data_IF_437076335186
#
_entry.id   IF_437076335186
#
_cell.length_a   1.000
_cell.length_b   1.000
_cell.length_c   1.000
_cell.angle_alpha   90.00
_cell.angle_beta   90.00
_cell.angle_gamma   90.00
#
_symmetry.space_group_name_H-M   'P 1'
#
loop_
_entity.id
_entity.type
_entity.pdbx_description
1 polymer ?
#
# COMPACT_ATOMS: atom_id res chain seq x y z
N UNK A 1 0.83 40.33 15.48
CA UNK A 1 1.84 40.24 15.15
C UNK A 1 2.22 38.89 15.92
N UNK A 2 2.04 37.76 15.52
CA UNK A 2 2.86 37.29 13.79
C UNK A 2 1.90 36.05 14.05
N UNK A 3 0.70 35.96 12.75
CA UNK A 3 -0.02 34.37 12.66
C UNK A 3 1.03 33.93 11.34
N UNK A 4 2.33 33.68 11.32
CA UNK A 4 3.26 32.80 10.14
C UNK A 4 3.72 31.69 10.61
N UNK A 5 3.86 30.70 10.13
CA UNK A 5 4.17 30.00 9.05
C UNK A 5 4.80 28.94 9.49
N UNK A 6 3.78 27.82 10.05
CA UNK A 6 4.46 26.19 9.90
C UNK A 6 3.76 25.26 9.46
N UNK A 7 3.34 26.03 7.76
CA UNK A 7 3.30 24.74 6.86
C UNK A 7 4.33 24.20 6.41
N UNK A 8 5.00 23.75 6.95
CA UNK A 8 6.13 22.90 6.57
C UNK A 8 5.83 22.28 5.49
N UNK A 9 6.36 22.63 4.40
CA UNK A 9 6.59 21.85 3.09
C UNK A 9 6.37 19.89 3.31
N UNK A 10 4.93 19.42 3.08
CA UNK A 10 4.69 18.72 2.77
C UNK A 10 5.37 17.51 2.07
N UNK A 11 6.86 16.97 2.53
CA UNK A 11 7.74 16.07 1.40
C UNK A 11 6.74 15.71 0.04
N UNK A 12 6.95 16.03 -1.26
CA UNK A 12 5.77 16.35 -1.83
C UNK A 12 5.83 14.27 -1.72
N UNK A 13 4.65 14.74 -1.86
CA UNK A 13 4.39 12.60 -1.44
C UNK A 13 4.97 11.74 -2.56
N UNK A 14 5.83 10.87 -2.35
CA UNK A 14 6.77 9.92 -3.11
C UNK A 14 5.73 9.85 -4.00
N UNK A 15 5.79 9.88 -5.36
CA UNK A 15 4.53 9.48 -6.88
C UNK A 15 5.19 8.00 -6.75
N UNK A 16 3.98 7.33 -6.61
CA UNK A 16 4.35 5.81 -6.57
C UNK A 16 5.34 4.98 -7.86
N UNK A 17 5.93 4.05 -6.71
CA UNK A 17 7.42 4.01 -8.29
C UNK A 17 6.59 3.13 -9.47
N UNK A 18 5.63 3.09 -9.27
CA UNK A 18 4.92 1.95 -10.25
C UNK A 18 3.18 2.45 -10.38
N UNK A 19 2.77 2.89 -11.24
CA UNK A 19 1.31 3.36 -11.43
C UNK A 19 0.18 1.58 -12.59
N UNK A 20 -0.76 1.08 -11.66
CA UNK A 20 -1.22 0.20 -12.36
C UNK A 20 -1.72 0.15 -13.53
N UNK A 21 -1.11 0.00 -14.51
CA UNK A 21 -1.97 -0.23 -15.79
C UNK A 21 -1.21 0.91 -16.97
N UNK A 22 -0.05 1.04 -16.02
CA UNK A 22 0.98 2.07 -17.34
C UNK A 22 1.34 1.25 -18.42
N UNK A 23 1.93 2.35 -19.53
CA UNK A 23 2.80 1.21 -20.20
C UNK A 23 4.04 0.68 -20.04
N UNK A 24 4.45 -0.25 -20.56
CA UNK A 24 5.56 -1.08 -20.36
C UNK A 24 6.57 -0.74 -21.53
N UNK A 25 5.77 -0.07 -22.83
CA UNK A 25 6.90 -0.35 -24.03
C UNK A 25 8.63 0.43 -24.05
N UNK A 26 8.21 1.47 -22.67
CA UNK A 26 9.59 1.92 -22.86
C UNK A 26 10.13 1.42 -21.61
N UNK A 27 9.95 0.14 -21.00
CA UNK A 27 10.66 -0.68 -19.48
C UNK A 27 11.22 -1.50 -19.99
N UNK A 28 12.52 -1.67 -19.20
CA UNK A 28 13.62 -3.02 -19.71
C UNK A 28 13.25 -3.78 -18.86
N UNK A 29 13.68 -5.24 -19.11
CA UNK A 29 13.32 -6.40 -18.59
C UNK A 29 13.74 -6.64 -17.01
N UNK A 30 14.87 -5.89 -16.60
CA UNK A 30 15.00 -5.91 -14.97
C UNK A 30 13.94 -4.74 -14.49
N UNK A 31 13.91 -3.43 -15.04
CA UNK A 31 12.97 -2.53 -14.43
C UNK A 31 11.34 -3.46 -14.10
N UNK A 32 10.98 -4.25 -15.03
CA UNK A 32 10.06 -4.53 -15.09
C UNK A 32 9.71 -5.69 -13.92
N UNK A 33 11.50 -6.68 -13.41
CA UNK A 33 11.63 -7.67 -12.66
C UNK A 33 11.42 -7.10 -11.75
N UNK A 34 12.00 -6.11 -11.43
CA UNK A 34 12.30 -5.06 -9.89
C UNK A 34 10.56 -4.74 -9.63
N UNK A 35 9.98 -4.19 -10.50
CA UNK A 35 8.62 -4.17 -9.88
C UNK A 35 7.52 -4.87 -9.10
N UNK A 36 7.73 -6.05 -10.40
CA UNK A 36 6.82 -7.23 -10.05
C UNK A 36 7.21 -7.61 -8.69
N UNK A 37 8.89 -7.53 -8.31
CA UNK A 37 9.18 -7.93 -6.91
C UNK A 37 8.45 -7.57 -5.74
N UNK A 38 8.44 -5.98 -5.88
CA UNK A 38 7.90 -4.87 -4.78
C UNK A 38 6.17 -5.15 -5.14
N UNK A 39 5.25 -5.72 -6.15
CA UNK A 39 3.98 -5.36 -5.87
C UNK A 39 3.63 -6.78 -5.78
N UNK A 40 4.72 -8.25 -6.16
CA UNK A 40 4.22 -9.21 -5.00
C UNK A 40 4.48 -9.61 -3.42
N UNK A 41 5.52 -8.09 -3.31
CA UNK A 41 5.49 -8.29 -1.46
C UNK A 41 4.34 -7.38 -1.10
N UNK A 42 3.81 -6.30 -1.64
CA UNK A 42 2.41 -5.72 -1.08
C UNK A 42 1.19 -6.86 -1.71
N UNK A 43 1.13 -7.49 -2.14
CA UNK A 43 0.15 -8.39 -2.43
C UNK A 43 0.18 -9.35 -0.88
N UNK A 44 1.03 -9.66 -0.46
CA UNK A 44 1.13 -10.80 0.51
C UNK A 44 1.14 -10.01 1.75
N UNK A 45 1.33 -8.78 1.81
CA UNK A 45 1.08 -7.81 2.86
C UNK A 45 -0.64 -7.39 3.34
N UNK A 46 -0.95 -7.36 1.77
CA UNK A 46 -2.61 -7.40 1.86
C UNK A 46 -3.44 -8.15 2.07
N UNK A 47 -2.58 -9.45 2.07
CA UNK A 47 -3.16 -10.82 1.98
C UNK A 47 -3.44 -11.02 3.41
N UNK A 48 -2.32 -10.69 4.04
CA UNK A 48 -1.87 -10.90 5.60
C UNK A 48 -2.59 -10.07 6.02
N UNK A 49 -3.28 -9.23 6.20
CA UNK A 49 -4.01 -7.81 6.84
C UNK A 49 -5.55 -8.42 6.32
N UNK A 50 -6.05 -9.01 5.24
CA UNK A 50 -7.06 -9.79 5.03
C UNK A 50 -7.31 -10.90 5.66
N UNK A 51 -6.48 -11.83 6.00
CA UNK A 51 -6.24 -12.96 6.87
C UNK A 51 -6.48 -12.57 8.34
N UNK A 52 -5.69 -11.37 8.74
CA UNK A 52 -5.82 -10.72 10.19
C UNK A 52 -7.28 -9.71 10.85
N UNK A 53 -7.87 -9.76 9.46
CA UNK A 53 -9.15 -8.72 9.46
C UNK A 53 -10.55 -9.71 9.99
N UNK A 54 -9.92 -10.31 8.97
CA UNK A 54 -11.37 -11.86 8.80
C UNK A 54 -11.24 -12.85 10.40
N UNK A 55 -10.13 -13.00 10.44
CA UNK A 55 -9.87 -13.81 12.09
C UNK A 55 -10.43 -12.93 13.19
N UNK A 56 -10.42 -11.46 13.17
CA UNK A 56 -11.24 -10.85 13.84
C UNK A 56 -12.36 -10.76 13.89
N UNK A 57 -12.97 -10.97 13.36
CA UNK A 57 -14.73 -10.61 12.87
C UNK A 57 -15.00 -12.31 13.03
N UNK A 58 -14.21 -13.66 13.20
CA UNK A 58 -14.76 -14.47 13.12
C UNK A 58 -15.26 -14.81 14.43
N UNK A 59 -13.61 -14.06 15.23
CA UNK A 59 -13.48 -14.49 16.96
C UNK A 59 -14.75 -13.56 17.52
N UNK A 60 -15.11 -12.27 17.05
CA UNK A 60 -16.03 -11.15 17.42
C UNK A 60 -17.50 -12.24 17.02
N UNK A 61 -17.72 -12.89 15.98
CA UNK A 61 -19.25 -13.32 15.47
C UNK A 61 -19.28 -14.47 16.32
N UNK A 62 -18.42 -15.06 17.35
CA UNK A 62 -18.34 -16.32 18.13
C UNK A 62 -18.81 -16.03 19.11
N UNK A 63 -18.40 -14.86 19.96
CA UNK A 63 -18.66 -14.15 21.26
C UNK A 63 -19.69 -13.16 21.28
N UNK A 64 -20.59 -13.24 20.12
CA UNK A 64 -21.97 -12.79 19.97
C UNK A 64 -23.16 -13.64 19.92
N UNK A 65 -22.88 -14.89 19.51
CA UNK A 65 -23.65 -15.96 19.67
C UNK A 65 -23.94 -17.10 20.55
N UNK A 66 -22.93 -16.64 22.14
CA UNK A 66 -23.36 -17.52 23.40
C UNK A 66 -24.72 -16.82 23.96
#
# INVERSE_FOLDING_TARGET
>A
MAAFDDELPRAPAASPEHVIGQDLSTLSVEELTRRVAVLKSEIERLEAAVAAKTAHRSVADSLFRS
#
